data_IF_271026597451
#
_entry.id   IF_271026597451
#
_cell.length_a   1.000
_cell.length_b   1.000
_cell.length_c   1.000
_cell.angle_alpha   90.00
_cell.angle_beta   90.00
_cell.angle_gamma   90.00
#
_symmetry.space_group_name_H-M   'P 1'
#
loop_
_entity.id
_entity.type
_entity.pdbx_description
1 polymer ?
#
# COMPACT_ATOMS: atom_id res chain seq x y z
N UNK A 1 -17.23 -2.19 -34.78
CA UNK A 1 -18.51 -2.27 -33.52
C UNK A 1 -18.12 -1.01 -32.89
N UNK A 2 -19.12 -0.54 -32.27
CA UNK A 2 -19.25 0.71 -31.45
C UNK A 2 -19.35 0.22 -30.31
N UNK A 3 -18.31 0.91 -29.49
CA UNK A 3 -18.50 0.78 -27.91
C UNK A 3 -19.73 0.44 -27.12
N UNK A 4 -19.99 -0.29 -26.15
CA UNK A 4 -20.87 -0.27 -25.61
C UNK A 4 -21.18 1.16 -24.64
N UNK A 5 -22.44 1.46 -24.04
CA UNK A 5 -22.51 2.98 -22.81
C UNK A 5 -21.58 2.31 -21.63
N UNK A 6 -21.53 1.66 -21.52
CA UNK A 6 -21.14 0.89 -20.01
C UNK A 6 -20.04 0.58 -20.13
N UNK A 7 -18.85 0.71 -21.30
CA UNK A 7 -17.91 0.51 -21.83
C UNK A 7 -17.63 1.82 -21.55
N UNK A 8 -17.57 2.72 -22.43
CA UNK A 8 -17.43 4.49 -22.42
C UNK A 8 -17.61 5.16 -20.73
N UNK A 9 -19.05 4.57 -20.36
CA UNK A 9 -18.95 5.20 -18.99
C UNK A 9 -18.03 4.52 -17.62
N UNK A 10 -17.72 3.78 -17.99
CA UNK A 10 -16.51 2.78 -17.15
C UNK A 10 -15.36 3.80 -17.32
N UNK A 11 -14.47 3.26 -19.19
CA UNK A 11 -13.36 4.42 -19.62
C UNK A 11 -13.53 5.82 -19.11
N UNK A 12 -14.40 6.39 -18.88
CA UNK A 12 -14.42 7.75 -18.53
C UNK A 12 -14.29 7.95 -17.32
N UNK A 13 -14.91 7.22 -16.31
CA UNK A 13 -14.82 7.14 -14.88
C UNK A 13 -13.15 7.08 -14.34
N UNK A 14 -12.90 6.21 -15.08
CA UNK A 14 -11.58 5.64 -14.55
C UNK A 14 -10.46 7.36 -15.24
N UNK A 15 -10.39 7.50 -16.37
CA UNK A 15 -9.47 8.81 -16.67
C UNK A 15 -9.96 9.76 -15.95
N UNK A 16 -11.36 10.14 -15.38
CA UNK A 16 -11.49 11.30 -14.72
C UNK A 16 -10.75 11.24 -13.38
N UNK A 17 -10.54 9.96 -12.96
CA UNK A 17 -9.84 9.48 -11.69
C UNK A 17 -8.24 9.60 -11.49
N UNK A 18 -7.89 9.00 -12.79
CA UNK A 18 -6.51 9.81 -13.03
C UNK A 18 -6.19 10.92 -13.45
N UNK A 19 -7.15 11.82 -13.80
CA UNK A 19 -6.91 13.05 -13.98
C UNK A 19 -7.00 13.76 -12.55
N UNK A 20 -7.77 13.76 -11.44
CA UNK A 20 -8.07 14.40 -10.02
C UNK A 20 -6.95 13.77 -9.85
N UNK A 21 -6.36 12.11 -9.61
CA UNK A 21 -4.86 12.20 -9.28
C UNK A 21 -3.74 13.02 -9.33
N UNK A 22 -3.31 13.21 -10.77
CA UNK A 22 -2.99 13.98 -11.15
C UNK A 22 -2.62 15.51 -10.64
N UNK A 23 -3.68 15.69 -10.72
CA UNK A 23 -3.88 17.30 -10.53
C UNK A 23 -3.84 17.51 -8.84
N UNK A 24 -4.18 16.73 -8.12
CA UNK A 24 -4.52 16.88 -6.42
C UNK A 24 -3.37 16.29 -6.09
N UNK A 25 -2.63 15.25 -6.10
CA UNK A 25 -1.96 14.82 -5.09
C UNK A 25 -0.64 14.92 -6.04
N UNK A 26 -0.13 15.51 -6.78
CA UNK A 26 1.45 15.73 -7.39
C UNK A 26 2.17 16.18 -6.13
N UNK A 27 1.60 16.88 -4.67
CA UNK A 27 2.56 17.54 -4.15
C UNK A 27 2.83 16.19 -3.09
N UNK A 28 1.71 15.40 -2.90
CA UNK A 28 2.02 14.28 -1.99
C UNK A 28 2.92 13.04 -2.58
N UNK A 29 2.59 12.90 -3.33
CA UNK A 29 3.85 11.82 -4.82
C UNK A 29 4.90 12.48 -4.45
N UNK A 30 4.83 13.12 -4.68
CA UNK A 30 6.33 14.48 -4.81
C UNK A 30 7.26 13.99 -3.19
N UNK A 31 6.80 14.39 -2.15
CA UNK A 31 7.43 14.68 -0.82
C UNK A 31 7.43 12.80 -0.94
N UNK A 32 6.65 11.76 -1.17
CA UNK A 32 6.86 10.45 -0.94
C UNK A 32 8.11 10.00 -1.43
N UNK A 33 8.36 10.65 -2.58
CA UNK A 33 9.82 9.94 -3.84
C UNK A 33 10.92 10.66 -3.07
N UNK A 34 10.66 12.16 -2.31
CA UNK A 34 11.75 12.27 -1.63
C UNK A 34 12.02 11.52 -0.42
N UNK A 35 11.09 11.16 0.65
CA UNK A 35 11.41 9.98 1.58
C UNK A 35 12.15 8.91 0.78
N UNK A 36 11.12 8.39 -0.06
CA UNK A 36 11.93 7.16 -1.14
C UNK A 36 13.32 7.42 -0.95
N UNK A 37 13.71 8.29 -2.10
CA UNK A 37 14.68 8.81 -2.46
C UNK A 37 15.81 9.00 -1.19
N UNK A 38 15.57 9.54 0.09
CA UNK A 38 16.24 9.76 0.93
C UNK A 38 16.97 8.14 1.67
N UNK A 39 15.98 7.36 1.96
CA UNK A 39 15.90 6.14 2.51
C UNK A 39 17.02 5.68 1.44
N UNK A 40 17.01 5.30 0.29
CA UNK A 40 18.00 4.68 -0.65
C UNK A 40 19.48 5.54 -0.39
N UNK A 41 19.22 6.52 -0.48
CA UNK A 41 20.57 7.35 -0.24
C UNK A 41 21.31 6.84 1.12
N UNK A 42 20.47 6.64 2.13
CA UNK A 42 21.02 6.05 3.68
C UNK A 42 21.11 4.53 3.65
N UNK A 43 21.20 4.10 2.52
CA UNK A 43 21.43 2.47 2.13
C UNK A 43 20.21 1.75 3.12
N UNK A 44 19.15 2.41 3.16
CA UNK A 44 17.97 1.61 4.09
C UNK A 44 16.95 1.20 2.66
N UNK A 45 16.15 0.43 3.55
CA UNK A 45 14.71 -0.36 2.88
C UNK A 45 14.01 0.68 2.27
N UNK A 46 13.54 0.68 0.86
CA UNK A 46 11.66 0.89 0.87
C UNK A 46 10.61 -0.28 1.01
N UNK A 47 10.55 -0.77 2.48
CA UNK A 47 9.05 -1.54 2.76
C UNK A 47 7.94 -1.14 2.19
N UNK A 48 7.26 -2.34 1.56
CA UNK A 48 5.82 -2.03 1.17
C UNK A 48 4.82 -3.16 1.79
N UNK A 49 3.99 -2.53 1.92
CA UNK A 49 2.87 -3.76 2.70
C UNK A 49 1.36 -2.98 2.18
N UNK A 50 0.65 -3.96 2.04
CA UNK A 50 -1.16 -4.02 1.51
C UNK A 50 -1.84 -5.10 2.38
N UNK A 51 -2.27 -4.40 3.75
CA UNK A 51 -2.99 -4.79 4.48
C UNK A 51 -4.13 -4.84 4.57
N UNK A 52 -4.70 -6.71 3.70
CA UNK A 52 -6.19 -7.14 3.35
C UNK A 52 -5.50 -7.01 2.06
N UNK A 53 -6.71 -8.12 1.53
CA UNK A 53 -6.92 -8.64 -0.02
C UNK A 53 -6.51 -8.14 -1.05
N UNK A 54 -6.87 -7.56 -1.56
CA UNK A 54 -6.29 -7.08 -3.07
C UNK A 54 -5.35 -5.58 -2.86
N UNK A 55 -5.35 -5.33 -1.72
CA UNK A 55 -4.36 -3.90 -1.52
C UNK A 55 -2.36 -4.67 -1.41
N UNK A 56 -2.51 -6.44 -1.12
CA UNK A 56 -1.73 -6.75 -1.78
C UNK A 56 -0.85 -6.67 -3.13
N UNK A 57 -1.88 -6.05 -4.16
CA UNK A 57 -1.45 -5.65 -5.23
C UNK A 57 -0.23 -5.03 -5.33
N UNK A 58 -0.52 -4.01 -4.41
CA UNK A 58 0.40 -2.76 -3.92
C UNK A 58 1.65 -2.87 -3.82
N UNK A 59 2.21 -4.66 -3.31
CA UNK A 59 3.46 -4.49 -2.77
C UNK A 59 3.68 -5.54 -3.98
N UNK A 60 3.05 -6.16 -4.61
CA UNK A 60 3.50 -7.08 -6.05
C UNK A 60 3.79 -6.22 -7.02
N UNK A 61 3.55 -4.93 -7.48
CA UNK A 61 3.66 -4.13 -8.23
C UNK A 61 5.41 -3.62 -8.08
N UNK A 62 5.51 -3.11 -6.86
CA UNK A 62 6.83 -2.69 -6.51
C UNK A 62 7.94 -3.69 -6.75
N UNK A 63 7.79 -5.00 -6.25
CA UNK A 63 8.85 -6.10 -6.28
C UNK A 63 9.14 -6.82 -7.21
N UNK A 64 10.51 -6.92 -7.37
CA UNK A 64 11.07 -7.76 -8.09
C UNK A 64 10.41 -7.80 -9.83
N UNK A 65 9.95 -6.69 -10.27
CA UNK A 65 10.09 -6.71 -11.60
C UNK A 65 10.89 -5.91 -12.81
N UNK A 66 11.00 -6.14 -14.16
CA UNK A 66 12.04 -5.26 -14.69
C UNK A 66 11.65 -4.17 -14.77
N UNK A 67 12.93 -3.01 -14.69
CA UNK A 67 12.44 -1.49 -14.77
C UNK A 67 12.08 -1.19 -12.68
N UNK A 68 12.13 -2.10 -12.24
CA UNK A 68 11.91 -2.23 -10.73
C UNK A 68 13.22 -1.31 -9.80
N UNK A 69 12.79 -0.79 -8.63
CA UNK A 69 14.09 -0.43 -7.99
C UNK A 69 14.37 -1.34 -7.15
N UNK A 70 15.65 -1.94 -6.84
CA UNK A 70 16.23 -2.67 -6.12
C UNK A 70 15.79 -3.45 -4.72
N UNK A 71 16.29 -1.94 -3.98
CA UNK A 71 16.21 -1.99 -2.28
C UNK A 71 14.29 -1.79 -2.14
N UNK A 72 13.69 -2.69 -2.52
CA UNK A 72 12.32 -3.11 -2.28
C UNK A 72 12.03 -4.12 -1.14
N UNK A 73 11.43 -3.86 -0.36
CA UNK A 73 11.05 -5.11 0.32
C UNK A 73 9.50 -5.14 0.79
N UNK A 74 9.19 -6.27 -0.31
CA UNK A 74 7.53 -6.34 -0.53
C UNK A 74 6.95 -7.20 0.87
N UNK A 75 6.60 -6.86 1.80
CA UNK A 75 5.66 -7.67 3.22
C UNK A 75 4.35 -8.32 2.50
N UNK A 76 4.71 -9.55 2.23
CA UNK A 76 3.45 -10.57 1.19
C UNK A 76 3.26 -11.79 2.55
N UNK A 77 2.82 -11.26 3.19
CA UNK A 77 2.33 -12.25 4.33
C UNK A 77 1.04 -13.19 3.80
N UNK A 78 1.48 -14.43 4.53
CA UNK A 78 0.08 -15.40 3.41
C UNK A 78 -1.43 -14.99 4.72
N UNK A 79 -1.25 -14.29 5.44
CA UNK A 79 -2.06 -13.96 6.41
C UNK A 79 -3.27 -13.23 5.57
N UNK A 80 -2.73 -12.44 4.99
CA UNK A 80 -3.97 -11.57 4.10
C UNK A 80 -4.16 -11.85 2.46
N UNK A 81 -3.16 -12.47 1.93
CA UNK A 81 -3.09 -13.40 0.98
C UNK A 81 -4.54 -14.06 -0.06
N UNK A 82 -4.92 -13.27 -0.58
CA UNK A 82 -6.36 -14.04 -1.48
C UNK A 82 -5.87 -15.58 -1.52
N UNK A 83 -4.89 -16.08 -2.51
CA UNK A 83 -4.81 -17.10 -2.60
C UNK A 83 -4.75 -18.54 -0.90
N UNK A 84 -4.54 -17.39 0.30
CA UNK A 84 -4.79 -18.50 1.01
C UNK A 84 -6.07 -18.51 1.45
N UNK A 85 -7.34 -17.94 0.66
CA UNK A 85 -8.75 -17.62 1.26
C UNK A 85 -9.28 -16.48 1.40
N UNK A 86 -10.51 -15.99 0.61
CA UNK A 86 -10.65 -14.74 0.82
C UNK A 86 -11.32 -14.38 1.86
N UNK A 87 -12.06 -15.33 2.60
CA UNK A 87 -13.21 -15.21 3.50
C UNK A 87 -11.81 -15.13 5.35
N UNK A 88 -10.76 -16.22 4.90
CA UNK A 88 -9.92 -16.33 5.63
C UNK A 88 -9.03 -14.78 5.97
N UNK A 89 -8.36 -14.17 4.76
CA UNK A 89 -7.99 -13.12 4.55
C UNK A 89 -8.69 -11.76 5.09
N UNK A 90 -10.23 -11.61 4.87
CA UNK A 90 -10.79 -11.06 5.70
C UNK A 90 -10.98 -10.79 7.27
N UNK A 91 -11.06 -12.41 7.99
CA UNK A 91 -10.79 -12.12 9.43
C UNK A 91 -9.30 -12.10 9.80
N UNK A 92 -8.05 -12.16 8.81
CA UNK A 92 -7.09 -12.01 9.35
C UNK A 92 -6.77 -10.33 9.75
N UNK A 93 -7.30 -9.94 8.31
CA UNK A 93 -6.64 -8.27 8.25
C UNK A 93 -7.85 -7.73 9.17
N UNK A 94 -8.51 -7.96 10.00
CA UNK A 94 -9.89 -7.22 11.31
C UNK A 94 -9.58 -7.92 12.49
N UNK A 95 -7.90 -8.56 12.87
CA UNK A 95 -7.41 -9.17 14.14
C UNK A 95 -6.70 -8.35 14.44
N UNK A 96 -6.72 -7.69 15.56
CA UNK A 96 -5.82 -6.49 16.15
C UNK A 96 -4.75 -7.30 16.74
N UNK A 97 -3.84 -6.66 16.22
CA UNK A 97 -2.11 -6.64 16.95
C UNK A 97 -1.55 -7.48 15.73
N UNK A 98 -2.17 -8.40 14.71
CA UNK A 98 -1.50 -9.04 13.29
C UNK A 98 -0.67 -8.18 12.82
N UNK A 99 -0.69 -6.92 12.69
CA UNK A 99 0.08 -5.76 11.81
C UNK A 99 1.03 -5.42 12.01
N UNK A 100 1.43 -5.25 13.80
CA UNK A 100 2.47 -5.48 14.16
C UNK A 100 3.35 -6.34 14.41
N UNK A 101 2.88 -7.88 14.56
CA UNK A 101 3.51 -9.17 14.64
C UNK A 101 4.32 -8.95 13.06
N UNK A 102 3.60 -8.75 11.79
CA UNK A 102 3.84 -9.04 10.72
C UNK A 102 5.23 -8.23 10.39
N UNK A 103 5.33 -6.58 11.42
CA UNK A 103 6.22 -5.96 10.97
C UNK A 103 7.82 -6.43 11.78
N UNK A 104 7.20 -7.09 12.84
CA UNK A 104 8.45 -7.70 13.64
C UNK A 104 8.86 -8.68 12.85
N UNK A 105 8.31 -9.78 11.96
CA UNK A 105 8.57 -10.77 10.89
C UNK A 105 9.51 -10.57 9.83
N UNK A 106 9.29 -9.16 9.17
CA UNK A 106 9.99 -8.44 8.29
C UNK A 106 10.99 -7.76 8.52
N UNK A 107 11.34 -7.71 9.82
CA UNK A 107 12.33 -6.83 10.97
C UNK A 107 12.33 -5.42 10.12
N UNK A 108 11.34 -4.78 10.08
CA UNK A 108 10.64 -3.24 9.71
C UNK A 108 11.38 -2.69 10.66
N UNK A 109 12.86 -1.56 10.78
CA UNK A 109 13.44 -0.79 11.81
C UNK A 109 13.44 0.19 11.31
N UNK A 110 13.99 0.50 10.04
CA UNK A 110 14.51 1.51 9.46
C UNK A 110 13.67 1.59 8.05
N UNK A 111 14.21 2.82 7.49
CA UNK A 111 13.83 2.95 6.05
C UNK A 111 12.72 3.92 5.74
N UNK A 112 12.09 3.21 4.93
CA UNK A 112 10.36 4.06 4.77
C UNK A 112 9.55 2.90 4.63
N UNK A 113 8.02 3.01 5.01
CA UNK A 113 6.88 2.14 4.51
C UNK A 113 6.18 2.85 3.76
N UNK A 114 5.67 2.19 3.01
CA UNK A 114 4.55 2.72 1.81
C UNK A 114 2.93 1.47 2.72
N UNK A 115 2.26 1.96 2.80
CA UNK A 115 0.99 1.30 3.26
C UNK A 115 -0.17 1.28 2.19
N UNK A 116 -0.54 0.32 1.87
CA UNK A 116 -1.21 0.78 0.65
C UNK A 116 -2.88 -0.20 1.20
N UNK A 117 -3.77 0.73 1.26
CA UNK A 117 -5.15 0.21 1.94
C UNK A 117 -5.82 0.60 0.92
N UNK A 118 -7.10 0.39 0.19
CA UNK A 118 -8.18 0.92 0.04
C UNK A 118 -8.97 1.62 0.59
N UNK A 119 -9.33 1.45 2.12
CA UNK A 119 -10.43 2.09 3.01
C UNK A 119 -9.46 2.91 4.14
N UNK A 120 -8.44 1.91 4.50
CA UNK A 120 -7.92 2.67 5.47
C UNK A 120 -7.88 2.91 6.91
N UNK A 121 -9.23 1.60 7.27
CA UNK A 121 -10.15 1.03 8.66
C UNK A 121 -9.81 -0.21 8.70
N UNK A 122 -9.43 -0.96 7.98
CA UNK A 122 -9.60 -2.53 8.95
C UNK A 122 -8.50 -2.26 9.71
N UNK A 123 -8.25 -3.35 10.92
CA UNK A 123 -7.81 -3.54 12.17
C UNK A 123 -6.02 -3.43 11.85
N UNK A 124 -5.75 -3.92 10.75
CA UNK A 124 -4.18 -4.22 10.45
C UNK A 124 -3.45 -2.87 10.12
N UNK A 125 -4.42 -2.58 8.78
CA UNK A 125 -4.07 -1.52 8.76
C UNK A 125 -3.72 -0.12 9.26
N UNK A 126 -4.48 0.15 10.68
CA UNK A 126 -4.15 0.82 11.63
C UNK A 126 -3.24 0.50 12.85
N UNK A 127 -3.29 -0.84 13.07
CA UNK A 127 -1.95 -1.40 13.88
C UNK A 127 -0.34 -1.59 12.91
N UNK A 128 -0.45 -1.67 11.79
CA UNK A 128 0.91 -1.30 11.24
C UNK A 128 1.03 0.28 10.95
N UNK A 129 0.41 1.10 10.95
CA UNK A 129 0.62 2.52 10.27
C UNK A 129 0.83 2.74 12.12
N UNK A 130 0.25 2.62 13.57
CA UNK A 130 0.65 2.74 14.60
C UNK A 130 1.88 2.61 15.35
N UNK A 131 2.07 1.02 14.78
CA UNK A 131 3.24 0.61 14.91
C UNK A 131 4.36 0.96 14.42
N UNK A 132 4.46 1.77 12.64
CA UNK A 132 5.86 2.07 12.13
C UNK A 132 6.08 3.45 12.84
N UNK A 133 4.96 4.46 13.30
CA UNK A 133 5.17 5.63 14.21
C UNK A 133 5.40 5.16 15.88
N UNK A 134 5.51 4.08 16.18
CA UNK A 134 6.04 3.53 17.56
C UNK A 134 7.72 3.55 17.24
N UNK A 135 7.92 2.59 15.95
CA UNK A 135 9.33 2.54 15.75
C UNK A 135 9.74 3.88 14.88
N UNK A 136 9.23 4.61 15.28
CA UNK A 136 9.81 5.82 14.17
C UNK A 136 10.36 6.08 12.79
N UNK A 137 9.43 4.71 11.97
CA UNK A 137 9.55 4.53 10.44
C UNK A 137 8.37 5.64 9.83
N UNK A 138 8.95 6.54 8.99
CA UNK A 138 8.10 6.94 8.15
C UNK A 138 7.34 6.17 7.60
N UNK A 139 6.28 7.22 7.31
CA UNK A 139 5.16 6.33 6.70
C UNK A 139 4.39 7.26 5.36
N UNK A 140 3.93 6.34 4.56
CA UNK A 140 3.33 7.07 3.15
C UNK A 140 2.16 6.30 3.09
N UNK A 141 1.13 6.25 2.99
CA UNK A 141 -0.33 5.62 2.91
C UNK A 141 -1.11 6.32 1.53
N UNK A 142 -1.09 5.29 0.60
CA UNK A 142 -1.89 4.87 -0.66
C UNK A 142 -3.43 4.33 -0.34
N UNK A 143 -4.11 5.08 0.22
CA UNK A 143 -5.39 5.55 0.35
C UNK A 143 -6.74 6.16 -0.77
N UNK A 144 -8.36 5.62 -0.41
CA UNK A 144 -9.23 6.55 -0.62
C UNK A 144 -9.13 7.51 0.98
N UNK A 145 -9.34 8.52 0.65
CA UNK A 145 -9.36 9.73 1.77
C UNK A 145 -11.00 9.60 1.65
N UNK A 146 -12.11 9.58 0.51
CA UNK A 146 -13.20 9.68 0.85
C UNK A 146 -14.48 8.59 1.17
N UNK A 147 -13.65 7.54 1.35
CA UNK A 147 -14.14 6.31 1.87
C UNK A 147 -13.53 6.36 3.66
N UNK A 148 -12.74 6.52 3.62
CA UNK A 148 -12.26 7.28 5.26
C UNK A 148 -12.66 7.72 6.06
N UNK A 149 -13.25 8.64 5.37
CA UNK A 149 -14.00 10.01 6.22
C UNK A 149 -15.42 10.10 5.97
#
# INVERSE_FOLDING_TARGET
>A
MLMSEHTEFYRDTVIGLLQEIEEKERASIDKAADLMAQAVKEDKLIHVIGPGGHSNIGAYELFYRAGGLVPVNAILDPGTLLSMGARRSTIIERTPGYGAAVLEAFNVKDGVLIVVNAYGINAMCIDVALEARRRGVPTIGVTSKAFAE
#
